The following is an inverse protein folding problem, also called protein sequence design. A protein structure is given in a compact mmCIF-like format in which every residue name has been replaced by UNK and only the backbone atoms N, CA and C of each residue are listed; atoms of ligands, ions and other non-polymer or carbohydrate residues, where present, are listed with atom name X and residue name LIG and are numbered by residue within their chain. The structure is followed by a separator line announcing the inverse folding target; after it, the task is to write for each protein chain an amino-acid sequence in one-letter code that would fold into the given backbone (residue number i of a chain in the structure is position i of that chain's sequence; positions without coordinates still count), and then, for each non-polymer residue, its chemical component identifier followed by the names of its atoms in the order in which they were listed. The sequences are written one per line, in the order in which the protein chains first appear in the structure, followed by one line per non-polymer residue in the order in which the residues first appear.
data_IF_290690101822
#
_entry.id   IF_290690101822
#
_cell.length_a   1.000
_cell.length_b   1.000
_cell.length_c   1.000
_cell.angle_alpha   90.00
_cell.angle_beta   90.00
_cell.angle_gamma   90.00
#
_symmetry.space_group_name_H-M   'P 1'
#
loop_
_entity.id
_entity.type
_entity.pdbx_description
1 polymer ?
#
# COMPACT_ATOMS: atom_id res chain seq x y z
N UNK A 1 5.94 14.18 -16.88
CA UNK A 1 7.36 13.08 -15.72
C UNK A 1 6.73 12.06 -15.12
N UNK A 2 7.44 11.12 -15.41
CA UNK A 2 6.98 9.93 -14.65
C UNK A 2 7.45 10.03 -13.06
N UNK A 3 6.68 9.08 -12.17
CA UNK A 3 6.67 9.08 -10.78
C UNK A 3 7.97 9.14 -10.67
N UNK A 4 8.95 9.37 -9.72
CA UNK A 4 10.03 8.83 -9.26
C UNK A 4 9.99 7.76 -7.84
N UNK A 5 10.51 7.00 -7.94
CA UNK A 5 10.36 5.51 -7.31
C UNK A 5 11.66 5.06 -6.57
N UNK A 6 12.27 4.45 -5.56
CA UNK A 6 13.09 3.90 -5.26
C UNK A 6 13.89 2.76 -6.00
N UNK A 7 12.58 1.76 -6.50
CA UNK A 7 12.79 0.35 -6.66
C UNK A 7 12.05 0.45 -8.00
N UNK A 8 12.52 -0.87 -8.75
CA UNK A 8 12.27 -1.04 -10.16
C UNK A 8 11.33 -2.30 -9.88
N UNK A 9 10.20 -2.80 -10.76
CA UNK A 9 9.76 -4.38 -10.82
C UNK A 9 10.22 -5.11 -10.87
N UNK A 10 11.57 -5.34 -11.38
CA UNK A 10 12.65 -6.42 -11.54
C UNK A 10 13.33 -6.12 -9.53
N UNK A 11 13.17 -5.53 -8.81
CA UNK A 11 13.98 -5.51 -7.79
C UNK A 11 12.85 -6.24 -6.81
N UNK A 12 11.76 -6.33 -6.79
CA UNK A 12 10.73 -6.73 -5.95
C UNK A 12 10.97 -8.16 -5.86
N UNK A 13 11.38 -8.94 -4.52
CA UNK A 13 11.10 -10.12 -4.11
C UNK A 13 10.10 -11.39 -5.03
N UNK A 14 10.34 -12.29 -5.05
CA UNK A 14 9.01 -12.84 -5.84
C UNK A 14 7.59 -13.39 -4.67
N UNK A 15 6.67 -13.40 -4.48
CA UNK A 15 5.61 -14.10 -3.99
C UNK A 15 6.23 -14.80 -2.85
N UNK A 16 6.54 -16.17 -3.44
CA UNK A 16 7.18 -17.62 -2.46
C UNK A 16 7.96 -16.89 -1.40
N UNK A 17 9.28 -15.93 -1.83
CA UNK A 17 10.20 -15.32 -1.06
C UNK A 17 9.82 -14.82 0.09
N UNK A 18 8.91 -13.80 -0.07
CA UNK A 18 7.96 -12.92 1.01
C UNK A 18 7.27 -13.79 1.83
N UNK A 19 6.61 -14.45 0.83
CA UNK A 19 5.47 -15.12 2.16
C UNK A 19 6.57 -16.55 3.18
N UNK A 20 7.75 -16.99 1.90
CA UNK A 20 8.10 -17.63 3.26
C UNK A 20 9.33 -17.11 4.11
N UNK A 21 9.45 -16.21 4.12
CA UNK A 21 10.36 -15.21 4.86
C UNK A 21 9.67 -15.09 6.11
N UNK A 22 7.95 -14.36 5.85
CA UNK A 22 7.24 -14.10 6.75
C UNK A 22 6.10 -15.27 6.91
N UNK A 23 6.70 -16.42 7.12
CA UNK A 23 5.82 -17.47 7.69
C UNK A 23 4.37 -17.48 7.14
N UNK A 24 3.98 -16.80 6.24
CA UNK A 24 2.93 -16.65 5.38
C UNK A 24 2.57 -18.18 4.67
N UNK A 25 1.51 -18.34 5.06
CA UNK A 25 0.73 -19.73 4.43
C UNK A 25 -0.16 -19.32 2.85
N UNK A 26 0.16 -20.11 2.23
CA UNK A 26 -0.01 -20.24 0.39
C UNK A 26 -1.69 -20.23 0.13
N UNK A 27 -2.58 -20.49 1.30
CA UNK A 27 -3.95 -20.92 1.68
C UNK A 27 -4.37 -19.45 2.06
N UNK A 28 -3.56 -18.89 2.65
CA UNK A 28 -4.36 -17.60 3.37
C UNK A 28 -3.58 -16.39 2.29
N UNK A 29 -4.58 -15.47 2.39
CA UNK A 29 -4.69 -13.77 2.23
C UNK A 29 -3.52 -12.98 2.77
N UNK A 30 -2.92 -12.32 2.41
CA UNK A 30 -2.02 -11.77 2.99
C UNK A 30 -2.22 -10.32 3.02
N UNK A 31 -2.70 -9.64 3.74
CA UNK A 31 -2.86 -8.32 3.87
C UNK A 31 -1.49 -6.95 4.35
N UNK A 32 -1.33 -6.29 3.39
CA UNK A 32 -0.37 -5.59 3.99
C UNK A 32 -1.05 -3.87 5.01
N UNK A 33 -0.10 -3.75 5.68
CA UNK A 33 -1.15 -2.21 6.14
C UNK A 33 0.14 -1.56 6.82
N UNK A 34 -0.24 -0.03 6.24
CA UNK A 34 0.77 1.18 6.44
C UNK A 34 -0.43 2.31 6.24
N UNK A 35 -0.71 3.07 7.60
CA UNK A 35 -1.17 3.77 7.60
C UNK A 35 -0.78 5.73 7.66
N UNK A 36 0.99 5.17 7.53
CA UNK A 36 1.16 6.94 7.39
C UNK A 36 2.87 6.49 8.79
N UNK A 37 3.30 7.52 9.33
CA UNK A 37 4.40 7.76 9.60
C UNK A 37 4.27 9.15 10.65
N UNK A 38 2.73 9.88 10.79
CA UNK A 38 2.28 11.05 11.28
C UNK A 38 2.01 10.73 12.63
N UNK A 39 2.24 11.91 13.02
CA UNK A 39 2.14 12.52 14.79
C UNK A 39 0.48 13.85 14.53
N UNK A 40 -0.41 13.25 13.35
CA UNK A 40 -1.32 14.26 12.78
C UNK A 40 -2.83 13.98 13.01
N UNK A 41 -2.80 12.24 13.03
CA UNK A 41 -4.13 11.83 13.06
C UNK A 41 -4.12 10.65 14.22
N UNK A 42 -5.19 10.22 14.88
CA UNK A 42 -5.19 9.24 15.64
C UNK A 42 -5.15 7.68 14.45
N UNK A 43 -4.25 7.79 14.41
CA UNK A 43 -3.35 6.60 13.40
C UNK A 43 -3.87 5.42 14.37
N UNK A 44 -3.47 5.51 15.57
CA UNK A 44 -3.46 3.88 16.34
C UNK A 44 -4.74 3.34 16.55
N UNK A 45 -5.61 4.43 16.60
CA UNK A 45 -7.31 3.98 16.46
C UNK A 45 -7.87 3.12 15.10
N UNK A 46 -7.14 3.98 14.15
CA UNK A 46 -7.71 3.37 12.76
C UNK A 46 -7.25 2.66 12.73
N UNK A 47 -5.63 2.10 12.65
CA UNK A 47 -5.21 0.37 12.62
C UNK A 47 -5.60 -0.42 13.64
N UNK A 48 -5.78 0.15 14.49
CA UNK A 48 -6.64 -1.00 15.54
C UNK A 48 -7.90 -1.73 15.43
N UNK A 49 -9.01 -0.38 14.67
CA UNK A 49 -10.31 -0.42 14.00
C UNK A 49 -9.85 -1.07 12.51
N UNK A 50 -8.89 -1.02 12.06
CA UNK A 50 -8.66 -2.13 10.20
C UNK A 50 -8.13 -3.21 11.35
N UNK A 51 -7.40 -3.39 11.59
CA UNK A 51 -6.83 -4.81 12.41
C UNK A 51 -8.04 -5.32 12.69
N UNK A 52 -9.03 -5.10 13.38
CA UNK A 52 -10.30 -5.52 14.40
C UNK A 52 -11.09 -6.05 13.27
N UNK A 53 -11.55 -5.24 12.21
CA UNK A 53 -12.10 -5.66 11.20
C UNK A 53 -11.81 -6.86 10.21
N UNK A 54 -10.19 -6.75 10.07
CA UNK A 54 -9.34 -7.82 9.21
C UNK A 54 -9.46 -9.47 10.06
N UNK A 55 -9.48 -8.83 11.33
CA UNK A 55 -9.53 -10.23 12.23
C UNK A 55 -10.92 -10.95 12.02
N UNK A 56 -11.76 -10.52 11.42
CA UNK A 56 -13.48 -11.22 11.38
C UNK A 56 -13.28 -12.27 9.91
N UNK A 57 -11.99 -12.38 9.39
CA UNK A 57 -11.51 -12.85 8.38
C UNK A 57 -10.19 -14.37 9.08
N UNK A 58 -10.84 -15.16 9.08
CA UNK A 58 -9.89 -16.29 9.46
C UNK A 58 -9.16 -16.63 8.43
N UNK A 59 -8.98 -16.40 7.60
CA UNK A 59 -8.48 -16.61 6.05
C UNK A 59 -7.13 -15.30 5.52
N UNK A 60 -7.24 -14.70 6.97
CA UNK A 60 -6.23 -13.26 6.27
C UNK A 60 -5.69 -13.41 7.48
N UNK A 61 -4.21 -13.11 6.88
CA UNK A 61 -2.83 -12.64 7.98
C UNK A 61 -2.16 -11.17 7.76
N UNK A 62 -2.03 -10.56 8.61
CA UNK A 62 -1.97 -9.04 8.73
C UNK A 62 -0.72 -8.74 9.03
N UNK A 63 0.32 -8.03 7.52
CA UNK A 63 1.07 -8.07 7.36
C UNK A 63 1.47 -5.68 7.60
N UNK A 64 1.91 -5.90 8.77
CA UNK A 64 2.03 -4.13 9.22
C UNK A 64 3.24 -3.90 9.02
N UNK A 65 3.35 -2.72 8.23
CA UNK A 65 4.64 -2.23 7.45
C UNK A 65 5.03 -1.01 8.80
N UNK A 66 6.22 -1.00 9.38
CA UNK A 66 6.45 -0.03 9.82
C UNK A 66 7.22 1.21 9.41
N UNK A 67 7.18 2.12 9.72
CA UNK A 67 7.75 3.50 8.96
C UNK A 67 9.16 3.57 9.59
N UNK A 68 10.09 4.18 9.11
CA UNK A 68 11.26 4.57 9.71
C UNK A 68 11.07 5.83 10.58
N UNK A 69 10.24 6.38 10.29
CA UNK A 69 9.88 8.08 10.98
C UNK A 69 8.95 7.96 12.18
N UNK A 70 8.13 6.75 12.00
CA UNK A 70 7.07 6.55 13.32
C UNK A 70 7.76 6.45 14.04
N UNK A 71 6.76 6.03 15.54
CA UNK A 71 7.19 5.20 16.49
C UNK A 71 6.82 4.01 16.26
N UNK A 72 7.33 3.42 17.01
CA UNK A 72 7.05 1.94 16.75
C UNK A 72 5.58 1.57 17.06
N UNK A 73 5.42 0.26 16.29
CA UNK A 73 3.92 -0.49 16.22
C UNK A 73 4.25 -1.41 17.25
N UNK A 74 3.19 -1.37 18.75
CA UNK A 74 3.47 -2.43 19.25
C UNK A 74 1.96 -3.44 19.28
N UNK A 75 2.31 -4.23 18.28
CA UNK A 75 0.75 -4.83 18.19
C UNK A 75 0.91 -6.32 17.94
N UNK A 76 0.53 -7.30 18.74
CA UNK A 76 1.04 -8.79 18.50
C UNK A 76 -0.27 -9.10 18.38
N UNK A 77 -0.33 -10.66 17.64
CA UNK A 77 -1.13 -11.30 17.65
C UNK A 77 -0.96 -12.83 16.38
N UNK A 78 -1.49 -13.89 16.66
CA UNK A 78 -1.25 -15.00 15.89
C UNK A 78 -0.83 -14.80 14.87
N UNK A 79 -1.26 -14.29 13.97
CA UNK A 79 -2.22 -13.53 12.22
C UNK A 79 -1.56 -12.38 11.98
N UNK A 80 -0.67 -11.78 12.88
CA UNK A 80 -0.25 -10.20 12.85
C UNK A 80 1.37 -10.41 12.91
N UNK A 81 2.05 -9.84 11.72
CA UNK A 81 3.63 -9.58 11.79
C UNK A 81 3.71 -8.38 11.50
N UNK A 82 4.97 -7.36 11.91
CA UNK A 82 5.37 -6.42 11.83
C UNK A 82 6.47 -6.37 11.25
N UNK A 83 6.52 -5.82 9.83
CA UNK A 83 7.92 -5.40 9.09
C UNK A 83 8.68 -4.38 9.18
N UNK A 84 9.59 -3.76 9.43
CA UNK A 84 10.52 -2.86 9.65
C UNK A 84 11.75 -3.30 8.37
N UNK A 85 11.18 -3.79 6.99
CA UNK A 85 12.68 -3.78 5.97
C UNK A 85 12.50 -3.07 4.71
N UNK A 86 12.95 -1.42 5.06
CA UNK A 86 12.80 -0.37 4.43
C UNK A 86 14.03 -0.93 3.14
N UNK A 87 13.52 -0.73 2.03
CA UNK A 87 12.04 0.05 1.39
C UNK A 87 11.26 -1.79 1.31
N UNK A 88 9.88 -0.93 2.48
CA UNK A 88 8.93 -2.05 2.30
C UNK A 88 8.24 -2.59 1.81
N UNK A 89 8.18 -1.56 0.18
CA UNK A 89 7.43 -2.33 -0.91
C UNK A 89 8.27 -3.17 -1.85
N UNK A 90 9.48 -3.71 -1.42
CA UNK A 90 10.64 -4.84 -2.03
C UNK A 90 9.65 -5.89 -1.87
N UNK A 91 8.80 -6.10 -0.97
CA UNK A 91 8.11 -7.25 -0.79
C UNK A 91 6.58 -6.98 -1.11
N UNK A 92 6.04 -6.17 -1.70
CA UNK A 92 4.77 -6.32 -2.38
C UNK A 92 3.82 -6.93 -3.12
N UNK A 93 5.11 -7.97 -3.75
CA UNK A 93 4.25 -9.13 -4.30
C UNK A 93 4.08 -10.40 -3.42
N UNK A 94 4.65 -10.08 -1.96
CA UNK A 94 3.70 -11.55 -1.71
C UNK A 94 2.43 -11.04 -1.00
N UNK A 95 2.19 -10.09 -1.21
CA UNK A 95 0.86 -9.23 -0.66
C UNK A 95 -0.60 -9.66 -1.38
N UNK A 96 -1.62 -9.88 -1.32
CA UNK A 96 -2.56 -9.89 -2.11
C UNK A 96 -3.41 -8.65 -2.81
N UNK A 97 -3.12 -8.10 -1.33
CA UNK A 97 -4.06 -6.38 -1.14
C UNK A 97 -3.26 -5.75 -0.19
N UNK A 98 -3.53 -4.11 -0.22
CA UNK A 98 -2.63 -3.42 0.99
C UNK A 98 -3.56 -2.36 1.54
N UNK A 99 -3.45 -1.86 2.67
CA UNK A 99 -4.60 -0.81 3.18
C UNK A 99 -3.49 0.22 3.75
N UNK A 100 -3.18 1.36 2.75
CA UNK A 100 -2.14 2.07 2.65
C UNK A 100 -2.47 3.68 3.07
N UNK A 101 -2.06 4.86 3.93
CA UNK A 101 -2.48 6.21 3.49
C UNK A 101 -1.78 6.60 1.95
N UNK A 102 -2.65 7.41 1.78
CA UNK A 102 -2.42 8.14 0.23
C UNK A 102 -0.74 9.11 -0.30
N UNK A 103 -0.02 8.59 0.36
CA UNK A 103 1.59 9.24 0.57
C UNK A 103 1.45 9.12 -0.61
N UNK A 104 2.74 10.22 -1.08
CA UNK A 104 3.46 10.08 -2.98
C UNK A 104 4.18 8.53 -2.79
N UNK A 105 4.88 8.49 -2.00
CA UNK A 105 5.57 6.70 -2.78
C UNK A 105 4.42 6.16 -2.48
N UNK A 106 4.04 5.93 -1.34
CA UNK A 106 3.06 4.55 -0.87
C UNK A 106 1.79 4.99 -2.25
N UNK A 107 1.90 5.48 -2.79
CA UNK A 107 0.49 5.33 -4.11
C UNK A 107 1.02 5.32 -4.99
N UNK A 108 2.27 5.70 -5.72
CA UNK A 108 3.09 5.28 -6.66
C UNK A 108 3.59 4.02 -6.83
N UNK A 109 4.02 3.32 -5.84
CA UNK A 109 4.65 2.47 -5.59
C UNK A 109 3.45 1.01 -5.69
N UNK A 110 2.32 1.26 -4.80
CA UNK A 110 1.51 0.74 -4.77
C UNK A 110 0.52 0.44 -6.63
N UNK A 111 0.52 1.56 -7.21
CA UNK A 111 -0.37 1.50 -8.54
C UNK A 111 0.53 0.82 -9.43
N UNK A 112 2.07 1.60 -9.33
CA UNK A 112 3.21 1.15 -10.37
C UNK A 112 3.58 -0.50 -10.18
N UNK A 113 3.90 -1.44 -9.11
CA UNK A 113 3.62 -2.61 -8.75
C UNK A 113 2.58 -3.39 -8.77
N UNK A 114 1.44 -2.93 -9.07
CA UNK A 114 0.11 -3.31 -9.28
C UNK A 114 -0.17 -4.15 -8.22
N UNK A 115 -0.02 -3.87 -6.70
CA UNK A 115 -0.67 -4.04 -5.56
C UNK A 115 -2.13 -3.42 -5.61
N UNK A 116 -3.43 -4.55 -5.11
CA UNK A 116 -4.57 -4.26 -5.26
C UNK A 116 -4.64 -2.89 -3.75
N UNK A 117 -4.91 -1.75 -3.82
CA UNK A 117 -4.80 -1.44 -2.75
C UNK A 117 -6.43 -0.30 -2.14
N UNK A 118 -6.76 -0.49 -1.00
CA UNK A 118 -7.43 0.73 -0.03
C UNK A 118 -6.53 1.81 0.22
N UNK A 119 -6.82 3.16 -0.62
CA UNK A 119 -6.10 4.18 0.23
C UNK A 119 -6.98 4.96 1.35
N UNK A 120 -6.48 4.93 2.26
CA UNK A 120 -7.56 5.96 3.18
C UNK A 120 -6.18 7.26 3.85
N UNK A 121 -6.42 8.15 2.64
CA UNK A 121 -5.71 9.66 2.62
C UNK A 121 -5.91 10.45 3.89
N UNK A 122 -4.71 10.93 4.48
CA UNK A 122 -4.50 12.09 5.37
C UNK A 122 -5.05 13.37 4.69
N UNK A 123 -6.25 13.22 5.51
CA UNK A 123 -6.73 14.58 4.68
C UNK A 123 -5.91 15.91 5.48
N UNK A 124 -5.53 16.03 6.80
CA UNK A 124 -4.79 16.62 7.87
C UNK A 124 -3.29 17.52 7.23
N UNK A 125 -2.80 17.03 6.12
CA UNK A 125 -1.46 17.60 5.92
C UNK A 125 -2.31 18.61 4.66
N UNK A 126 -1.34 19.78 5.15
CA UNK A 126 -1.60 21.23 3.82
C UNK A 126 -0.24 21.19 3.13
N UNK A 127 0.65 20.17 3.07
CA UNK A 127 1.71 19.96 2.02
C UNK A 127 1.57 19.11 0.99
N UNK A 128 0.46 18.16 1.21
CA UNK A 128 0.26 17.11 0.24
C UNK A 128 -1.33 17.08 -0.14
N UNK A 129 -1.64 17.25 -1.27
CA UNK A 129 -2.71 16.16 -1.47
C UNK A 129 -2.70 15.25 -2.01
N UNK A 130 -3.20 14.35 -0.95
CA UNK A 130 -3.01 12.96 -0.66
C UNK A 130 -4.58 12.62 -1.40
N UNK A 131 -5.80 13.18 -1.58
CA UNK A 131 -7.22 13.13 -1.56
C UNK A 131 -7.08 12.70 -3.28
N UNK A 132 -6.67 14.14 -4.11
CA UNK A 132 -6.60 14.78 -5.45
C UNK A 132 -5.80 13.15 -6.14
N UNK A 133 -4.38 12.89 -5.19
CA UNK A 133 -3.58 11.79 -5.94
C UNK A 133 -4.29 10.31 -5.86
N UNK A 134 -5.28 10.16 -4.43
CA UNK A 134 -6.09 8.46 -4.49
C UNK A 134 -7.25 8.66 -5.20
N UNK A 135 -7.86 9.47 -5.53
CA UNK A 135 -8.97 9.83 -6.42
C UNK A 135 -8.54 9.77 -7.89
N UNK A 136 -7.42 10.56 -8.71
CA UNK A 136 -7.25 10.40 -9.86
C UNK A 136 -7.28 8.40 -9.72
N UNK A 137 -6.24 7.99 -9.15
CA UNK A 137 -6.01 6.33 -9.08
C UNK A 137 -7.47 5.78 -8.86
N UNK A 138 -8.73 6.11 -8.09
CA UNK A 138 -9.93 5.04 -8.21
C UNK A 138 -10.69 5.16 -9.44
N UNK A 139 -10.51 6.93 -10.18
CA UNK A 139 -11.27 7.17 -11.45
C UNK A 139 -10.63 6.11 -12.17
N UNK A 140 -9.02 5.68 -12.40
CA UNK A 140 -8.92 4.62 -13.25
C UNK A 140 -9.20 3.47 -12.90
N UNK A 141 -9.97 3.00 -11.73
CA UNK A 141 -9.32 1.85 -11.34
C UNK A 141 -8.42 0.71 -10.49
N UNK A 142 -7.75 1.59 -10.30
CA UNK A 142 -6.03 1.10 -9.93
C UNK A 142 -6.57 1.00 -8.84
N UNK A 143 -7.30 1.63 -7.77
CA UNK A 143 -7.41 1.69 -6.09
C UNK A 143 -8.89 1.80 -5.66
N UNK A 144 -8.99 1.45 -4.65
CA UNK A 144 -10.19 2.23 -3.60
C UNK A 144 -10.00 2.99 -2.73
N UNK A 145 -10.83 4.20 -2.66
CA UNK A 145 -10.57 5.20 -1.38
C UNK A 145 -11.64 5.17 -0.34
N UNK A 146 -11.12 5.25 0.78
CA UNK A 146 -12.05 5.65 1.75
C UNK A 146 -11.66 6.79 2.37
N UNK A 147 -12.84 7.70 2.13
CA UNK A 147 -12.46 9.01 2.58
C UNK A 147 -14.09 9.40 3.79
N UNK A 148 -12.86 10.06 4.83
CA UNK A 148 -13.83 9.79 6.47
C UNK A 148 -14.06 8.87 7.00
N UNK A 149 -13.12 7.36 7.24
CA UNK A 149 -12.65 6.25 7.27
C UNK A 149 -14.02 6.12 8.96
N UNK A 150 -14.56 5.20 8.97
CA UNK A 150 -15.77 4.80 9.62
C UNK A 150 -15.66 3.24 9.35
N UNK A 151 -16.10 2.28 10.16
CA UNK A 151 -15.72 0.87 10.40
C UNK A 151 -16.35 0.12 9.00
N UNK A 152 -17.97 0.94 8.82
CA UNK A 152 -18.85 0.19 7.81
C UNK A 152 -18.41 0.39 6.35
N UNK A 153 -17.66 1.68 5.82
CA UNK A 153 -16.66 2.09 4.92
C UNK A 153 -15.28 1.35 5.08
N UNK A 154 -14.65 1.23 5.64
CA UNK A 154 -13.66 0.31 5.80
C UNK A 154 -14.05 -0.99 5.24
N UNK A 155 -15.20 -2.05 6.06
CA UNK A 155 -15.38 -3.08 6.34
C UNK A 155 -15.98 -2.96 4.26
N UNK A 156 -16.81 -2.65 4.05
CA UNK A 156 -17.11 -2.40 2.31
C UNK A 156 -16.09 -2.57 1.71
N UNK A 157 -15.16 -1.74 1.51
CA UNK A 157 -13.60 -1.29 1.18
C UNK A 157 -13.00 -2.82 0.94
N UNK A 158 -12.87 -3.35 2.36
CA UNK A 158 -11.90 -4.87 2.71
C UNK A 158 -12.98 -5.75 1.72
N UNK A 159 -14.02 -6.27 1.97
CA UNK A 159 -15.26 -7.13 1.36
C UNK A 159 -14.54 -7.09 -0.18
N UNK A 160 -14.58 -5.75 -0.46
CA UNK A 160 -14.91 -5.86 -1.86
C UNK A 160 -13.33 -6.42 -2.56
N UNK A 161 -12.27 -6.21 -1.92
CA UNK A 161 -10.93 -6.68 -1.92
C UNK A 161 -10.68 -7.89 -1.46
N UNK A 162 -11.93 -8.99 -0.71
CA UNK A 162 -11.81 -10.26 -0.73
C UNK A 162 -12.32 -10.73 -1.72
N UNK A 163 -12.83 -10.43 -2.45
CA UNK A 163 -12.91 -10.93 -3.64
C UNK A 163 -12.32 -11.53 -4.71
N UNK A 164 -11.96 -12.56 -5.27
CA UNK A 164 -10.44 -12.56 -5.67
C UNK A 164 -10.67 -11.64 -7.24
N UNK A 165 -11.39 -11.92 -8.12
CA UNK A 165 -11.73 -10.91 -9.64
C UNK A 165 -12.05 -9.68 -9.42
N UNK A 166 -12.25 -8.98 -8.43
CA UNK A 166 -12.09 -7.55 -7.73
C UNK A 166 -10.42 -7.35 -7.96
N UNK A 167 -9.56 -8.00 -7.25
CA UNK A 167 -8.51 -7.89 -6.88
C UNK A 167 -7.26 -8.33 -8.64
N UNK A 168 -7.89 -9.00 -9.24
CA UNK A 168 -7.26 -9.24 -10.18
C UNK A 168 -7.71 -7.93 -11.31
N UNK A 169 -8.72 -7.83 -11.57
CA UNK A 169 -9.66 -6.07 -12.08
C UNK A 169 -8.62 -5.18 -12.10
N UNK A 170 -8.47 -4.95 -10.83
CA UNK A 170 -7.72 -3.89 -10.29
C UNK A 170 -6.22 -3.67 -10.51
N UNK A 171 -5.84 -5.08 -10.37
CA UNK A 171 -3.91 -4.97 -11.00
C UNK A 171 -3.94 -5.06 -12.13
N UNK A 172 -4.94 -5.92 -12.99
CA UNK A 172 -4.63 -5.61 -14.72
C UNK A 172 -4.74 -4.09 -14.96
N UNK A 173 -5.70 -2.85 -14.31
CA UNK A 173 -5.87 -1.60 -14.34
C UNK A 173 -4.71 -0.97 -14.10
N UNK A 174 -4.32 -1.84 -13.02
CA UNK A 174 -2.76 -0.81 -12.73
C UNK A 174 -1.64 -1.59 -13.16
N UNK A 175 -1.50 -2.18 -14.09
CA UNK A 175 -0.39 -2.62 -15.20
C UNK A 175 -0.85 -1.64 -16.37
N UNK A 176 -1.81 -1.43 -17.03
CA UNK A 176 -2.42 -1.47 -17.90
C UNK A 176 -1.95 0.67 -18.03
N UNK A 177 -1.93 1.45 -17.05
CA UNK A 177 -1.21 2.18 -16.88
C UNK A 177 0.31 2.92 -17.10
N UNK A 178 1.13 1.50 -17.43
CA UNK A 178 2.61 1.68 -17.90
C UNK A 178 3.10 2.69 -17.64
N UNK A 179 3.27 2.68 -15.97
CA UNK A 179 3.71 4.07 -15.38
C UNK A 179 5.36 3.45 -14.96
N UNK A 180 6.16 3.90 -16.10
CA UNK A 180 7.37 4.14 -16.28
C UNK A 180 8.33 5.00 -14.62
N UNK A 181 9.43 4.11 -13.88
CA UNK A 181 10.05 4.95 -13.02
C UNK A 181 10.87 6.90 -13.70
N UNK A 182 10.39 7.45 -13.30
CA UNK A 182 11.06 8.75 -13.96
C UNK A 182 12.14 9.29 -12.86
N UNK A 183 12.85 8.75 -12.27
CA UNK A 183 14.08 8.47 -12.26
C UNK A 183 15.48 8.84 -12.95
N UNK A 184 15.03 8.01 -14.32
CA UNK A 184 16.52 8.14 -15.14
C UNK A 184 15.75 9.31 -16.02
N UNK A 185 14.39 9.65 -16.37
CA UNK A 185 13.57 10.90 -17.18
C UNK A 185 14.87 12.15 -16.71
N UNK A 186 15.20 12.11 -14.97
CA UNK A 186 15.30 13.39 -13.91
C UNK A 186 16.66 13.69 -14.14
N UNK A 187 17.66 12.45 -14.21
CA UNK A 187 19.04 12.06 -14.14
C UNK A 187 19.41 12.87 -15.80
N UNK A 188 18.60 12.50 -16.97
CA UNK A 188 19.13 12.86 -17.97
C UNK A 188 18.85 14.40 -18.44
N UNK A 189 17.63 15.16 -17.57
CA UNK A 189 17.68 16.76 -17.40
C UNK A 189 18.51 17.09 -16.71
N UNK A 190 19.15 16.33 -15.45
CA UNK A 190 20.49 17.28 -15.06
C UNK A 190 21.46 17.05 -15.74
N UNK A 191 21.82 16.17 -16.25
CA UNK A 191 23.34 15.88 -17.22
C UNK A 191 23.09 16.84 -18.48
N UNK A 192 21.79 16.79 -18.96
CA UNK A 192 21.92 18.33 -20.22
C UNK A 192 22.09 19.50 -19.87
N UNK A 193 21.94 19.49 -18.24
CA UNK A 193 21.67 21.20 -18.15
C UNK A 193 22.54 21.26 -17.16
N UNK A 194 24.03 20.44 -17.20
CA UNK A 194 24.99 20.61 -16.72
C UNK A 194 26.41 20.71 -17.92
N UNK A 195 26.21 20.70 -19.32
CA UNK A 195 26.68 20.75 -20.25
C UNK A 195 26.80 22.61 -20.95
#
# INVERSE_FOLDING_TARGET
MNPIRLLQTTDLDTREVVRTRLGISTDKLAVYVQLGAGKINDIEGLLQRVIDILNKHERVEIVIGESIIGKRIDVTGDRIRVVRDYPNSKSFNGFDFAIMAGGYNSYHEAVSFALPTIFIPNTSTGMDDQVARVKSGEDLGCCRVVLEPNDSKIEKAIDYLMIEENRKAMKSLSKDQKISNGAIEVAEVIIQTLD
#
